data_IF_892383413149
#
_entry.id   IF_892383413149
#
_cell.length_a   1.000
_cell.length_b   1.000
_cell.length_c   1.000
_cell.angle_alpha   90.00
_cell.angle_beta   90.00
_cell.angle_gamma   90.00
#
_symmetry.space_group_name_H-M   'P 1'
#
loop_
_entity.id
_entity.type
_entity.pdbx_description
1 polymer ?
#
# COMPACT_ATOMS: atom_id res chain seq x y z
N UNK A 1 13.12 -16.49 -4.74
CA UNK A 1 12.74 -15.51 -3.98
C UNK A 1 11.47 -15.36 -4.54
N UNK A 2 9.88 -16.27 -3.51
CA UNK A 2 8.63 -15.94 -3.77
C UNK A 2 8.08 -14.80 -3.79
N UNK A 3 7.31 -14.21 -5.10
CA UNK A 3 6.47 -13.00 -4.25
C UNK A 3 5.96 -13.52 -3.16
N UNK A 4 5.51 -12.71 -2.43
CA UNK A 4 5.02 -13.18 -1.39
C UNK A 4 3.11 -12.72 -1.22
N UNK A 5 2.67 -13.37 -1.75
CA UNK A 5 0.89 -13.61 -1.50
C UNK A 5 0.66 -13.11 -0.54
N UNK A 6 -0.58 -12.21 -0.49
CA UNK A 6 -1.39 -11.65 1.18
C UNK A 6 -2.93 -12.34 0.78
N UNK A 7 -3.42 -13.10 1.74
CA UNK A 7 -4.24 -13.85 1.64
C UNK A 7 -4.54 -13.70 0.33
N UNK A 8 -3.83 -14.89 -0.39
CA UNK A 8 -4.51 -15.68 -1.52
C UNK A 8 -4.33 -14.45 -2.95
N UNK A 9 -4.43 -13.15 -2.80
CA UNK A 9 -3.68 -12.20 -3.44
C UNK A 9 -2.15 -11.92 -3.98
N UNK A 10 -2.06 -11.92 -4.56
CA UNK A 10 -0.15 -11.61 -5.59
C UNK A 10 -0.60 -10.64 -6.36
N UNK A 11 -0.15 -9.34 -6.21
CA UNK A 11 0.06 -8.12 -6.80
C UNK A 11 1.24 -8.90 -8.45
N UNK A 12 0.80 -8.42 -9.60
CA UNK A 12 1.32 -8.85 -10.74
C UNK A 12 2.80 -7.95 -11.20
N UNK A 13 3.80 -8.25 -11.68
CA UNK A 13 5.06 -7.26 -11.96
C UNK A 13 5.03 -6.55 -11.01
N UNK A 14 4.99 -5.15 -11.13
CA UNK A 14 5.94 -4.05 -10.33
C UNK A 14 4.80 -3.46 -9.02
N UNK A 15 3.43 -4.20 -9.48
CA UNK A 15 2.43 -3.62 -8.45
C UNK A 15 2.69 -3.86 -7.13
N UNK A 16 2.42 -3.18 -6.23
CA UNK A 16 2.31 -2.75 -4.52
C UNK A 16 1.21 -2.95 -3.89
N UNK A 17 0.90 -3.71 -3.05
CA UNK A 17 -0.39 -3.95 -2.19
C UNK A 17 0.07 -3.19 -0.80
N UNK A 18 -0.97 -2.11 -0.70
CA UNK A 18 -0.42 -1.52 0.53
C UNK A 18 -1.46 -1.25 1.23
N UNK A 19 -1.44 -1.39 2.28
CA UNK A 19 -2.75 -0.93 3.57
C UNK A 19 -2.32 0.76 4.25
N UNK A 20 -3.61 1.42 4.43
CA UNK A 20 -2.90 2.51 5.02
C UNK A 20 -3.10 2.54 6.37
N UNK A 21 -2.46 3.57 6.91
CA UNK A 21 -2.72 3.75 8.52
C UNK A 21 -4.06 4.38 8.59
N UNK A 22 -4.93 3.82 10.09
CA UNK A 22 -5.81 4.96 10.42
C UNK A 22 -5.93 6.26 10.66
N UNK A 23 -6.71 7.11 9.95
CA UNK A 23 -6.48 8.25 10.54
C UNK A 23 -6.98 8.53 11.57
N UNK A 24 -5.70 10.09 12.56
CA UNK A 24 -5.81 10.25 13.63
C UNK A 24 -7.26 10.79 13.98
N UNK A 25 -7.81 10.38 14.95
CA UNK A 25 -9.35 11.21 15.26
C UNK A 25 -9.43 11.97 15.83
N UNK A 26 -8.35 12.43 17.13
CA UNK A 26 -7.72 13.17 18.09
C UNK A 26 -6.40 13.52 17.62
N UNK A 27 -6.66 15.00 17.62
CA UNK A 27 -5.35 15.83 17.35
C UNK A 27 -4.50 15.92 18.78
N UNK A 28 -3.11 16.03 18.67
CA UNK A 28 -2.47 16.35 19.90
C UNK A 28 -2.65 17.20 21.00
N UNK A 29 -3.93 17.74 20.80
CA UNK A 29 -4.50 19.22 21.87
C UNK A 29 -6.00 18.38 22.29
N UNK A 30 -6.13 17.26 21.52
CA UNK A 30 -7.36 16.51 22.34
C UNK A 30 -8.83 16.89 21.94
N UNK A 31 -8.66 17.34 20.82
CA UNK A 31 -9.47 17.83 19.45
C UNK A 31 -10.03 16.93 18.91
N UNK A 32 -11.28 16.86 19.27
CA UNK A 32 -11.60 15.35 17.88
C UNK A 32 -11.80 15.95 16.47
N UNK A 33 -11.18 15.29 15.74
CA UNK A 33 -10.76 15.80 14.35
C UNK A 33 -12.38 15.37 13.35
N UNK A 34 -13.32 16.14 12.67
CA UNK A 34 -14.79 15.59 11.93
C UNK A 34 -13.95 14.63 11.12
N UNK A 35 -14.50 13.14 10.48
CA UNK A 35 -14.37 13.17 9.80
C UNK A 35 -14.15 13.32 8.04
N UNK A 36 -14.91 14.46 7.78
CA UNK A 36 -14.82 15.13 6.36
C UNK A 36 -13.90 15.90 6.35
N UNK A 37 -13.07 15.99 7.83
CA UNK A 37 -11.39 17.48 7.65
C UNK A 37 -10.40 16.12 7.33
N UNK A 38 -10.94 14.76 7.89
CA UNK A 38 -9.48 13.77 7.46
C UNK A 38 -9.06 13.59 5.95
N UNK A 39 -8.08 14.11 5.62
CA UNK A 39 -8.07 13.68 4.40
C UNK A 39 -7.57 12.45 3.99
N UNK A 40 -6.68 11.99 3.17
CA UNK A 40 -6.34 10.47 2.80
C UNK A 40 -4.95 10.31 3.50
N UNK A 41 -5.21 9.01 4.19
CA UNK A 41 -3.87 8.78 5.33
C UNK A 41 -2.77 8.68 4.10
N UNK A 42 -1.52 9.69 4.06
CA UNK A 42 -0.75 9.44 2.69
C UNK A 42 0.42 8.30 3.82
N UNK A 43 0.87 7.75 4.53
CA UNK A 43 1.25 6.97 5.06
C UNK A 43 0.41 5.54 5.10
N UNK A 44 0.96 4.59 4.64
CA UNK A 44 0.90 3.00 4.56
C UNK A 44 1.62 2.32 4.71
N UNK A 45 1.48 1.26 4.84
CA UNK A 45 2.50 -0.39 4.99
C UNK A 45 2.36 -1.28 4.23
N UNK A 46 3.47 -1.45 3.13
CA UNK A 46 3.44 -2.74 2.54
C UNK A 46 3.59 -4.00 2.96
N UNK A 47 1.86 -4.42 2.25
CA UNK A 47 1.87 -5.90 2.80
C UNK A 47 1.82 -6.78 1.43
N UNK A 48 2.35 -6.86 0.32
CA UNK A 48 2.58 -7.49 -0.53
C UNK A 48 3.20 -6.75 -1.64
N UNK A 49 4.22 -7.43 -2.88
CA UNK A 49 4.46 -6.86 -3.75
C UNK A 49 4.79 -8.21 -5.00
N UNK A 50 4.21 -7.29 -6.21
CA UNK A 50 5.17 -8.39 -7.15
C UNK A 50 6.42 -8.50 -7.36
N UNK A 51 6.72 -9.81 -8.59
CA UNK A 51 8.16 -9.87 -8.31
C UNK A 51 8.78 -8.54 -9.32
N UNK A 52 8.32 -7.94 -9.68
CA UNK A 52 9.39 -6.47 -9.96
C UNK A 52 9.11 -6.43 -11.90
N UNK A 53 9.54 -5.38 -12.44
CA UNK A 53 9.26 -4.74 -13.75
C UNK A 53 10.30 -5.59 -14.49
N UNK A 54 9.51 -6.40 -15.84
CA UNK A 54 10.19 -6.99 -17.25
C UNK A 54 11.67 -6.02 -17.30
N UNK A 55 12.58 -5.68 -17.54
CA UNK A 55 13.28 -4.82 -18.61
C UNK A 55 13.11 -5.53 -19.72
N UNK A 56 13.96 -4.92 -20.97
CA UNK A 56 14.24 -4.92 -22.40
C UNK A 56 14.82 -6.35 -22.89
N UNK A 57 15.79 -6.78 -21.75
CA UNK A 57 16.55 -8.15 -21.65
C UNK A 57 15.89 -9.21 -21.42
N UNK A 58 14.81 -8.97 -20.89
CA UNK A 58 13.85 -10.81 -20.32
C UNK A 58 14.16 -10.71 -18.54
N UNK A 59 15.08 -10.01 -18.09
CA UNK A 59 15.54 -10.06 -16.22
C UNK A 59 14.62 -9.19 -16.00
N UNK A 60 14.14 -9.85 -14.78
CA UNK A 60 13.12 -8.63 -13.90
C UNK A 60 13.84 -7.90 -12.56
N UNK A 61 13.68 -6.94 -12.94
CA UNK A 61 14.16 -5.89 -11.76
C UNK A 61 13.07 -5.86 -10.73
N UNK A 62 13.75 -5.87 -9.39
CA UNK A 62 12.68 -6.29 -8.46
C UNK A 62 12.64 -4.94 -7.81
N UNK A 63 11.31 -5.02 -7.05
CA UNK A 63 10.80 -3.77 -6.42
C UNK A 63 11.91 -3.47 -5.17
N UNK A 64 12.15 -1.95 -5.27
CA UNK A 64 13.10 -1.72 -4.04
C UNK A 64 12.41 -1.07 -2.62
N UNK A 65 11.14 -2.50 -2.54
CA UNK A 65 9.76 -1.88 -1.06
C UNK A 65 9.58 -3.63 -0.77
N UNK A 66 10.09 -3.99 0.83
CA UNK A 66 9.54 -5.12 1.21
C UNK A 66 8.42 -5.18 2.05
N UNK A 67 7.92 -6.21 2.17
CA UNK A 67 6.88 -6.10 3.14
C UNK A 67 6.65 -6.07 4.83
N UNK A 68 6.17 -5.22 4.92
CA UNK A 68 6.16 -4.47 6.52
C UNK A 68 6.94 -3.53 6.42
N UNK A 69 7.35 -2.56 5.31
CA UNK A 69 7.48 -1.24 5.10
C UNK A 69 6.84 -0.34 4.79
N UNK A 70 7.19 0.94 5.91
CA UNK A 70 6.30 2.15 5.71
C UNK A 70 6.88 2.80 4.50
N UNK A 71 5.93 2.98 3.28
CA UNK A 71 6.07 3.97 2.45
C UNK A 71 4.45 5.18 2.63
N UNK A 72 5.38 5.96 2.07
CA UNK A 72 5.01 7.26 1.45
C UNK A 72 3.78 7.21 0.16
N UNK A 73 2.38 7.40 0.16
CA UNK A 73 1.70 7.39 -1.27
C UNK A 73 1.92 8.45 -1.52
N UNK A 74 1.17 9.07 -3.20
CA UNK A 74 0.88 10.14 -4.03
C UNK A 74 -0.56 10.54 -3.19
N UNK A 75 -0.89 11.84 -3.40
CA UNK A 75 -2.17 11.70 -3.08
C UNK A 75 -3.43 10.94 -4.06
N UNK A 76 -2.77 11.01 -5.12
CA UNK A 76 -3.59 10.46 -6.46
C UNK A 76 -3.08 9.47 -6.82
N UNK A 77 -3.37 8.45 -7.60
CA UNK A 77 -3.11 7.01 -8.26
C UNK A 77 -3.73 5.86 -7.02
N UNK A 78 -3.42 5.07 -8.20
CA UNK A 78 -3.68 3.71 -6.97
C UNK A 78 -5.38 3.01 -7.27
N UNK A 79 -5.45 2.31 -7.26
CA UNK A 79 -6.33 1.07 -7.64
C UNK A 79 -7.02 0.81 -5.95
N UNK A 80 -8.49 1.05 -5.76
CA UNK A 80 -8.22 0.63 -4.69
C UNK A 80 -9.13 -1.07 -4.48
N UNK A 81 -8.73 -1.87 -3.75
CA UNK A 81 -8.77 -3.21 -3.67
C UNK A 81 -9.59 -3.63 -2.30
N UNK A 82 -10.47 -4.27 -2.30
CA UNK A 82 -10.73 -5.05 -1.16
C UNK A 82 -10.40 -6.24 -0.94
N UNK A 83 -10.19 -6.87 -0.02
CA UNK A 83 -9.62 -7.87 0.30
C UNK A 83 -9.97 -8.72 1.65
N UNK A 84 -11.11 -9.31 1.83
CA UNK A 84 -11.42 -9.83 2.89
C UNK A 84 -11.22 -9.12 4.31
N UNK A 85 -12.50 -8.14 3.98
CA UNK A 85 -13.06 -6.95 4.53
C UNK A 85 -11.94 -5.56 5.05
N UNK A 86 -10.24 -5.79 4.34
CA UNK A 86 -9.79 -4.96 4.93
C UNK A 86 -9.76 -4.03 2.96
N UNK A 87 -9.47 -2.54 3.11
CA UNK A 87 -9.63 -2.09 2.29
C UNK A 87 -8.12 -1.75 2.43
N UNK A 88 -7.13 -2.33 1.11
CA UNK A 88 -6.19 -2.20 0.38
C UNK A 88 -6.16 -1.56 -1.01
N UNK A 89 -5.03 -1.01 -0.88
CA UNK A 89 -4.61 0.26 -2.20
C UNK A 89 -3.74 -0.45 -2.69
N UNK A 90 -3.57 -0.72 -4.00
CA UNK A 90 -2.55 -1.17 -5.19
C UNK A 90 -1.58 0.14 -5.29
#
# INVERSE_FOLDING_TARGET
MAARAFKKFAPLYDRVLVQRFEAETRSKGGIMIPEKAKGKVLEATVVAHGPGSRNEKGEVVPVCVNVGDKVFLPEYGGTKVVLDENVSTV
#
